data_IF_107503072152
#
_entry.id   IF_107503072152
#
_cell.length_a   1.000
_cell.length_b   1.000
_cell.length_c   1.000
_cell.angle_alpha   90.00
_cell.angle_beta   90.00
_cell.angle_gamma   90.00
#
_symmetry.space_group_name_H-M   'P 1'
#
loop_
_entity.id
_entity.type
_entity.pdbx_description
1 polymer ?
#
# COMPACT_ATOMS: atom_id res chain seq x y z
N UNK A 1 -9.16 12.90 -5.71
CA UNK A 1 -8.82 12.22 -4.38
C UNK A 1 -7.34 12.83 -4.07
N UNK A 2 -6.29 13.09 -5.02
CA UNK A 2 -4.75 13.83 -4.85
C UNK A 2 -4.69 14.52 -3.77
N UNK A 3 -5.68 15.72 -3.43
CA UNK A 3 -5.53 16.61 -2.69
C UNK A 3 -5.63 15.78 -1.32
N UNK A 4 -6.78 14.75 -0.89
CA UNK A 4 -6.84 14.28 0.18
C UNK A 4 -5.35 13.38 0.60
N UNK A 5 -4.87 12.46 -0.44
CA UNK A 5 -3.70 11.79 -0.43
C UNK A 5 -2.36 12.62 -0.26
N UNK A 6 -2.77 14.13 -0.64
CA UNK A 6 -1.12 15.15 -0.22
C UNK A 6 -0.42 14.55 -1.50
N UNK A 7 -0.85 14.10 -2.83
CA UNK A 7 -0.23 14.16 -4.18
C UNK A 7 -0.48 14.91 -5.46
N UNK A 8 -1.38 15.83 -5.11
CA UNK A 8 -1.59 17.10 -6.06
C UNK A 8 -0.76 18.24 -5.49
N UNK A 9 -0.21 18.15 -6.93
CA UNK A 9 1.18 19.31 -6.45
C UNK A 9 0.69 20.92 -7.35
N UNK A 10 -0.41 21.22 -7.89
CA UNK A 10 -0.86 22.23 -8.67
C UNK A 10 -2.05 22.78 -8.83
N UNK A 11 -2.60 23.81 -9.44
CA UNK A 11 -3.81 24.35 -9.01
C UNK A 11 -4.17 25.02 -7.66
N UNK A 12 -5.14 26.04 -7.02
CA UNK A 12 -5.45 26.34 -5.82
C UNK A 12 -6.25 24.81 -4.83
N UNK A 13 -5.85 25.08 -3.38
CA UNK A 13 -6.20 23.83 -3.02
C UNK A 13 -7.02 24.49 -1.28
N UNK A 14 -8.20 24.60 -1.00
CA UNK A 14 -8.57 25.42 0.07
C UNK A 14 -9.38 24.98 1.00
N UNK A 15 -9.46 25.44 2.52
CA UNK A 15 -9.88 24.23 2.93
C UNK A 15 -8.95 22.87 4.33
N UNK A 16 -9.64 23.08 5.72
CA UNK A 16 -9.53 22.05 6.35
C UNK A 16 -9.27 20.63 6.26
N UNK A 17 -8.48 19.35 6.42
CA UNK A 17 -8.62 18.01 6.42
C UNK A 17 -7.72 17.48 7.95
N UNK A 18 -9.30 17.01 8.17
CA UNK A 18 -9.14 16.57 9.68
C UNK A 18 -9.20 14.88 9.51
N UNK A 19 -8.39 13.96 10.34
CA UNK A 19 -8.34 12.73 10.09
C UNK A 19 -8.82 12.37 12.00
N UNK A 20 -9.52 11.70 12.37
CA UNK A 20 -10.44 11.25 13.64
C UNK A 20 -10.29 12.62 14.15
N UNK A 21 -10.59 13.69 13.99
CA UNK A 21 -10.91 15.02 14.22
C UNK A 21 -9.65 15.70 14.41
N UNK A 22 -8.46 15.53 14.26
CA UNK A 22 -7.42 16.01 13.95
C UNK A 22 -6.37 16.67 12.74
N UNK A 23 -5.85 17.93 12.71
CA UNK A 23 -5.40 18.21 11.67
C UNK A 23 -4.58 17.43 10.82
N UNK A 24 -5.16 16.74 9.72
CA UNK A 24 -3.52 15.97 8.78
C UNK A 24 -2.49 16.54 8.94
N UNK A 25 -1.49 15.73 8.74
CA UNK A 25 -0.20 15.97 9.02
C UNK A 25 0.86 15.20 7.69
N UNK A 26 0.95 15.57 6.70
CA UNK A 26 1.29 15.17 5.23
C UNK A 26 2.76 14.32 5.40
N UNK A 27 3.22 14.64 6.47
CA UNK A 27 4.91 13.72 6.34
C UNK A 27 4.43 12.42 7.07
N UNK A 28 3.65 12.22 8.05
CA UNK A 28 3.06 10.95 8.82
C UNK A 28 2.23 10.20 8.16
N UNK A 29 0.89 11.04 7.40
CA UNK A 29 -0.07 10.38 6.43
C UNK A 29 0.11 9.61 5.70
N UNK A 30 0.96 9.90 4.98
CA UNK A 30 1.53 8.74 4.08
C UNK A 30 2.21 7.41 4.31
N UNK A 31 2.56 7.45 5.46
CA UNK A 31 3.08 5.93 6.60
C UNK A 31 2.02 5.10 6.92
N UNK A 32 0.84 5.95 6.87
CA UNK A 32 -0.59 5.71 7.59
C UNK A 32 -2.04 5.15 6.69
N UNK A 33 -1.59 5.91 5.36
CA UNK A 33 -2.58 5.84 4.67
C UNK A 33 -1.65 4.80 3.69
N UNK A 34 -2.94 3.91 2.73
CA UNK A 34 -3.33 3.04 1.53
C UNK A 34 -3.72 4.28 0.64
N UNK A 35 -2.99 3.85 -0.57
CA UNK A 35 -3.43 4.83 -1.84
C UNK A 35 -3.06 3.88 -2.96
N UNK A 36 -3.99 3.67 -3.49
CA UNK A 36 -4.06 3.37 -4.91
C UNK A 36 -4.32 4.18 -6.32
N UNK A 37 -3.09 4.06 -7.17
CA UNK A 37 -3.20 5.41 -8.32
C UNK A 37 -4.29 4.69 -9.41
N UNK A 38 -4.58 5.38 -10.40
CA UNK A 38 -5.27 4.93 -11.03
C UNK A 38 -4.64 4.06 -12.63
N UNK A 39 -3.15 4.12 -12.76
CA UNK A 39 -2.38 3.52 -13.06
C UNK A 39 -1.54 2.46 -12.25
N UNK A 40 -1.49 1.26 -12.55
CA UNK A 40 -0.47 0.37 -12.03
C UNK A 40 0.86 0.13 -12.18
N UNK A 41 1.45 0.03 -11.07
CA UNK A 41 3.27 0.79 -11.02
C UNK A 41 3.53 -1.00 -10.66
N UNK A 42 3.82 -1.70 -11.18
CA UNK A 42 4.62 -3.06 -10.91
C UNK A 42 5.89 -3.26 -11.50
N UNK A 43 6.68 -4.12 -11.20
CA UNK A 43 7.71 -4.92 -12.08
C UNK A 43 7.33 -5.56 -12.73
N UNK A 44 8.00 -5.76 -14.05
CA UNK A 44 7.48 -6.78 -15.02
C UNK A 44 8.17 -7.89 -14.94
N UNK A 45 8.95 -8.43 -14.40
CA UNK A 45 9.23 -9.55 -14.03
C UNK A 45 9.83 -10.38 -12.66
N UNK A 46 8.39 -10.12 -12.04
CA UNK A 46 7.96 -10.63 -10.69
C UNK A 46 6.83 -10.75 -10.38
N UNK A 47 6.26 -12.19 -10.06
CA UNK A 47 4.92 -12.46 -9.92
C UNK A 47 4.37 -12.00 -8.48
N UNK A 48 2.98 -12.14 -8.86
CA UNK A 48 2.01 -11.56 -7.40
C UNK A 48 2.40 -11.90 -6.47
N UNK A 49 2.89 -13.16 -6.08
CA UNK A 49 3.54 -13.21 -4.63
C UNK A 49 4.86 -12.83 -4.34
N UNK A 50 5.55 -12.67 -5.05
CA UNK A 50 6.92 -12.09 -5.14
C UNK A 50 6.87 -10.75 -4.86
N UNK A 51 5.85 -10.05 -5.30
CA UNK A 51 5.17 -8.43 -5.45
C UNK A 51 4.48 -8.11 -3.89
N UNK A 52 4.12 -9.33 -3.54
CA UNK A 52 3.37 -9.03 -2.01
C UNK A 52 4.52 -9.10 -1.32
N UNK A 53 5.16 -10.31 -1.16
CA UNK A 53 6.99 -10.66 -0.38
C UNK A 53 7.38 -8.80 -0.51
N UNK A 54 7.26 -8.43 -1.53
CA UNK A 54 8.80 -7.36 -1.64
C UNK A 54 7.94 -6.22 -0.72
N UNK A 55 6.43 -5.71 -1.09
CA UNK A 55 5.80 -4.81 -0.31
C UNK A 55 6.00 -5.30 1.27
N UNK A 56 5.41 -6.49 1.71
CA UNK A 56 5.31 -6.52 3.11
C UNK A 56 6.73 -6.49 3.63
N UNK A 57 7.88 -6.70 3.12
CA UNK A 57 8.97 -6.93 3.44
C UNK A 57 9.71 -4.94 4.06
N UNK A 58 9.13 -4.29 3.24
CA UNK A 58 9.60 -2.68 3.01
C UNK A 58 8.43 -1.99 4.02
N UNK A 59 7.04 -2.97 4.24
CA UNK A 59 6.28 -2.07 4.98
C UNK A 59 6.09 -2.38 6.81
N UNK A 60 6.24 -3.54 6.72
CA UNK A 60 5.77 -4.55 7.92
C UNK A 60 7.59 -4.53 8.86
N UNK A 61 7.49 -3.92 10.53
CA UNK A 61 7.95 -3.41 10.87
C UNK A 61 9.23 -5.02 11.40
N UNK A 62 10.63 -4.74 11.44
CA UNK A 62 11.63 -5.39 11.54
C UNK A 62 11.46 -6.65 12.34
N UNK A 63 10.97 -6.72 12.92
CA UNK A 63 10.34 -7.16 14.72
C UNK A 63 9.81 -8.42 14.31
N UNK A 64 8.94 -8.22 13.21
CA UNK A 64 8.30 -9.27 12.77
C UNK A 64 8.70 -10.57 12.20
N UNK A 65 8.65 -11.82 12.86
CA UNK A 65 9.16 -12.59 12.28
C UNK A 65 8.73 -13.28 10.67
N UNK A 66 9.83 -13.82 10.30
CA UNK A 66 9.10 -14.29 8.41
C UNK A 66 8.15 -15.32 8.54
N UNK A 67 7.72 -15.92 9.95
CA UNK A 67 6.58 -17.09 9.35
C UNK A 67 5.40 -16.34 9.90
N UNK A 68 5.63 -15.09 10.59
CA UNK A 68 4.40 -14.36 10.83
C UNK A 68 4.13 -13.37 9.40
N UNK A 69 4.74 -12.98 9.20
CA UNK A 69 4.82 -12.04 7.56
C UNK A 69 4.70 -12.97 6.59
N UNK A 70 4.70 -14.26 6.67
CA UNK A 70 4.34 -15.23 5.79
C UNK A 70 2.86 -15.52 5.39
N UNK A 71 2.35 -15.99 6.82
CA UNK A 71 1.01 -15.89 7.23
C UNK A 71 0.07 -14.91 6.38
N UNK A 72 0.45 -13.62 6.90
CA UNK A 72 -0.06 -12.52 6.55
C UNK A 72 -0.29 -12.25 5.26
N UNK A 73 1.12 -12.80 4.29
CA UNK A 73 0.73 -12.86 2.95
C UNK A 73 -0.22 -13.62 2.19
N UNK A 74 -0.16 -14.88 2.86
CA UNK A 74 -1.59 -15.37 2.76
C UNK A 74 -2.70 -15.65 2.81
N UNK A 75 -3.13 -14.55 4.24
CA UNK A 75 -4.49 -14.09 4.21
C UNK A 75 -4.51 -12.99 3.08
N UNK A 76 -3.97 -11.95 2.82
CA UNK A 76 -3.86 -11.24 2.02
C UNK A 76 -4.18 -11.73 0.65
N UNK A 77 -3.44 -12.69 0.04
CA UNK A 77 -4.05 -13.57 -1.20
C UNK A 77 -5.21 -14.05 -0.94
N UNK A 78 -5.73 -15.00 -0.12
CA UNK A 78 -7.01 -15.61 0.21
C UNK A 78 -7.84 -14.38 0.16
N UNK A 79 -7.70 -13.49 0.76
CA UNK A 79 -8.82 -12.14 1.44
C UNK A 79 -9.18 -11.31 -0.23
N UNK A 80 -8.28 -11.18 -1.07
CA UNK A 80 -8.40 -11.11 -2.20
C UNK A 80 -8.77 -11.82 -3.72
N UNK A 81 -8.38 -13.12 -3.33
CA UNK A 81 -8.88 -13.79 -4.60
C UNK A 81 -7.67 -14.79 -5.19
N UNK A 82 -6.46 -13.84 -4.95
CA UNK A 82 -5.28 -13.74 -5.84
C UNK A 82 -4.69 -15.46 -6.44
N UNK A 83 -5.21 -16.39 -5.44
CA UNK A 83 -4.51 -17.95 -5.32
C UNK A 83 -4.54 -18.26 -6.65
N UNK A 84 -5.58 -18.13 -7.01
CA UNK A 84 -5.36 -18.95 -8.78
C UNK A 84 -3.71 -17.79 -9.45
N UNK A 85 -3.56 -16.91 -9.07
CA UNK A 85 -2.34 -16.07 -10.03
C UNK A 85 -0.88 -16.09 -9.46
N UNK A 86 -1.13 -16.99 -8.09
CA UNK A 86 0.06 -17.16 -7.25
C UNK A 86 1.66 -16.96 -7.92
N UNK A 87 1.76 -17.53 -9.16
CA UNK A 87 3.12 -17.87 -9.97
C UNK A 87 3.01 -17.19 -11.16
N UNK A 88 1.82 -16.01 -11.92
CA UNK A 88 1.74 -15.14 -12.59
C UNK A 88 2.49 -13.98 -12.62
N UNK A 89 3.14 -13.77 -13.74
CA UNK A 89 3.70 -12.10 -13.74
C UNK A 89 2.58 -11.44 -13.82
N UNK A 90 2.58 -10.16 -13.03
CA UNK A 90 2.21 -8.48 -13.27
C UNK A 90 2.26 -8.17 -14.67
#
# INVERSE_FOLDING_TARGET
>A
MDVLAGRKTGGYIDGSINISGYPKRQETFARISGYCEQNDIHSPHVTIYESLIYSAWLRVPAEVDSNTRKMFIEEVMELVELNPLRNSLI
#
